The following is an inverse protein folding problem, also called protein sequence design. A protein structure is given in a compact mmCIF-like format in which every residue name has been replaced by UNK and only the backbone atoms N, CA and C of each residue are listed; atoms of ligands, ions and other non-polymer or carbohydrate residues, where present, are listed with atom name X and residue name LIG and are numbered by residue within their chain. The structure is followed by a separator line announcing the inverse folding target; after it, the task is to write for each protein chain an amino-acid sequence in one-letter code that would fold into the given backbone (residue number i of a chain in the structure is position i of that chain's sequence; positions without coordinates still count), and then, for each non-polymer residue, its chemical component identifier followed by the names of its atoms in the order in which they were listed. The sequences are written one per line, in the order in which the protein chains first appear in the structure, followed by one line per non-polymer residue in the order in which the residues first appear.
data_IF_782717052462
#
_entry.id   IF_782717052462
#
_cell.length_a   1.000
_cell.length_b   1.000
_cell.length_c   1.000
_cell.angle_alpha   90.00
_cell.angle_beta   90.00
_cell.angle_gamma   90.00
#
_symmetry.space_group_name_H-M   'P 1'
#
loop_
_entity.id
_entity.type
_entity.pdbx_description
1 polymer ?
#
# COMPACT_ATOMS: atom_id res chain seq x y z
N UNK A 1 -0.42 0.32 0.31
CA UNK A 1 -0.46 0.16 1.85
C UNK A 1 0.19 -1.81 2.57
N UNK A 2 0.48 -1.78 3.92
CA UNK A 2 0.62 -3.20 3.82
C UNK A 2 0.18 -4.51 4.05
N UNK A 3 -1.29 -4.67 4.51
CA UNK A 3 -2.79 -4.91 4.71
C UNK A 3 -3.04 -5.33 3.10
N UNK A 4 -2.82 -4.24 1.82
CA UNK A 4 -3.24 -4.49 0.57
C UNK A 4 -1.98 -5.42 0.12
N UNK A 5 -0.68 -5.10 0.61
CA UNK A 5 0.11 -6.17 -0.46
C UNK A 5 0.11 -7.33 0.45
N UNK A 6 0.28 -7.42 1.35
CA UNK A 6 -0.35 -8.77 1.84
C UNK A 6 -1.59 -9.92 1.62
N UNK A 7 -2.40 -8.85 1.47
CA UNK A 7 -3.67 -9.83 0.23
C UNK A 7 -3.48 -9.86 -1.07
N UNK A 8 -2.70 -9.03 -2.06
CA UNK A 8 -2.12 -9.55 -3.15
C UNK A 8 -1.39 -10.54 -3.17
N UNK A 9 -0.28 -10.52 -2.53
CA UNK A 9 0.51 -12.21 -2.04
C UNK A 9 -0.23 -13.16 -2.18
N UNK A 10 -0.72 -13.05 -0.82
CA UNK A 10 -1.86 -14.61 -0.36
C UNK A 10 -2.96 -14.68 -1.24
N UNK A 11 -3.77 -13.67 -2.38
CA UNK A 11 -4.53 -14.49 -3.22
C UNK A 11 -3.72 -15.26 -4.06
N UNK A 12 -2.87 -14.49 -4.66
CA UNK A 12 -1.82 -15.44 -5.43
C UNK A 12 -1.82 -16.83 -4.86
N UNK A 13 -1.08 -16.99 -3.50
CA UNK A 13 -0.65 -18.01 -2.94
C UNK A 13 -1.80 -18.97 -2.54
N UNK A 14 -2.99 -18.62 -3.03
CA UNK A 14 -4.62 -19.62 -2.75
C UNK A 14 -4.86 -19.29 -1.00
N UNK A 15 -4.19 -18.66 -0.36
CA UNK A 15 -4.64 -18.39 1.35
C UNK A 15 -5.96 -18.17 1.08
N UNK A 16 -6.67 -17.91 2.63
CA UNK A 16 -7.36 -17.77 2.83
C UNK A 16 -7.45 -16.08 3.39
N UNK A 17 -8.25 -14.84 2.40
CA UNK A 17 -8.75 -13.70 2.73
C UNK A 17 -9.18 -12.95 4.04
N UNK A 18 -9.17 -11.92 4.43
CA UNK A 18 -10.04 -11.12 5.26
C UNK A 18 -9.86 -10.13 5.05
N UNK A 19 -10.34 -9.04 3.75
CA UNK A 19 -10.30 -8.05 3.25
C UNK A 19 -10.76 -7.06 3.99
N UNK A 20 -11.25 -7.41 5.28
CA UNK A 20 -11.35 -5.98 5.92
C UNK A 20 -10.12 -5.13 6.87
N UNK A 21 -10.24 -3.84 6.68
CA UNK A 21 -8.74 -2.77 7.39
C UNK A 21 -9.10 -2.17 7.95
N UNK A 22 -9.50 -2.72 9.20
CA UNK A 22 -9.91 -1.10 10.54
C UNK A 22 -11.78 -0.96 10.44
N UNK A 23 -12.39 -2.29 10.03
CA UNK A 23 -13.58 -1.86 9.44
C UNK A 23 -14.40 -1.95 11.14
N UNK A 24 -15.55 -1.14 10.80
CA UNK A 24 -16.59 -1.08 12.16
C UNK A 24 -17.31 -2.19 12.27
N UNK A 25 -18.00 -3.07 13.10
CA UNK A 25 -18.84 -4.10 13.24
C UNK A 25 -19.87 -4.10 12.47
N UNK A 26 -20.00 -5.46 11.75
CA UNK A 26 -20.66 -5.92 10.40
C UNK A 26 -20.34 -5.59 9.19
N UNK A 27 -18.90 -5.22 9.28
CA UNK A 27 -18.50 -4.78 7.82
C UNK A 27 -18.23 -5.98 7.38
N UNK A 28 -17.69 -7.03 7.80
CA UNK A 28 -17.80 -8.35 7.07
C UNK A 28 -18.97 -9.15 7.07
N UNK A 29 -19.99 -8.25 6.75
CA UNK A 29 -21.28 -8.67 6.17
C UNK A 29 -21.34 -7.94 4.97
N UNK A 30 -20.73 -7.14 4.46
CA UNK A 30 -20.56 -6.59 3.04
C UNK A 30 -19.73 -7.65 2.19
N UNK A 31 -20.07 -7.81 1.00
CA UNK A 31 -20.00 -9.05 -0.07
C UNK A 31 -18.38 -8.94 -0.24
N UNK A 32 -17.91 -7.99 -0.40
CA UNK A 32 -16.55 -7.31 -0.78
C UNK A 32 -15.31 -7.52 0.47
N UNK A 33 -15.72 -7.53 2.09
CA UNK A 33 -15.15 -7.60 2.65
C UNK A 33 -15.31 -9.21 3.61
N UNK A 34 -16.36 -10.37 2.98
CA UNK A 34 -16.43 -10.88 3.41
C UNK A 34 -15.12 -12.29 3.68
N UNK A 35 -14.53 -12.89 4.53
CA UNK A 35 -13.69 -13.53 4.29
C UNK A 35 -13.58 -14.49 3.34
N UNK A 36 -12.60 -14.64 2.02
CA UNK A 36 -12.99 -15.79 1.33
C UNK A 36 -11.71 -16.43 0.98
N UNK A 37 -11.84 -17.84 0.39
CA UNK A 37 -10.59 -18.89 -0.32
C UNK A 37 -10.29 -18.21 -1.29
N UNK A 38 -8.73 -17.73 -1.91
CA UNK A 38 -8.73 -17.51 -3.11
C UNK A 38 -8.16 -18.79 -3.57
N UNK A 39 -8.28 -19.24 -5.10
CA UNK A 39 -8.55 -19.75 -5.86
C UNK A 39 -6.40 -19.94 -6.01
N UNK A 40 -5.46 -18.88 -5.88
CA UNK A 40 -4.67 -18.69 -6.42
C UNK A 40 -3.57 -19.62 -7.83
N UNK A 41 -2.48 -19.04 -7.97
CA UNK A 41 -1.91 -19.34 -8.98
C UNK A 41 -1.36 -20.68 -9.29
N UNK A 42 -0.84 -21.62 -10.39
CA UNK A 42 -0.80 -23.02 -10.43
C UNK A 42 1.03 -22.82 -9.69
N UNK A 43 1.03 -23.49 -8.77
CA UNK A 43 2.77 -23.52 -8.29
C UNK A 43 3.93 -23.93 -9.18
N UNK A 44 3.61 -24.39 -10.04
CA UNK A 44 3.92 -24.39 -11.28
C UNK A 44 4.73 -23.42 -12.08
N UNK A 45 3.95 -22.16 -12.01
CA UNK A 45 4.02 -20.74 -12.86
C UNK A 45 4.98 -20.12 -11.71
N UNK A 46 6.14 -19.51 -12.56
CA UNK A 46 6.84 -18.94 -11.73
C UNK A 46 5.67 -17.16 -11.77
N UNK A 47 6.26 -15.81 -11.29
CA UNK A 47 6.07 -14.95 -11.42
C UNK A 47 7.17 -13.65 -11.12
N UNK A 48 7.09 -12.86 -11.63
CA UNK A 48 7.61 -11.81 -11.20
C UNK A 48 7.19 -10.46 -10.48
N UNK A 49 7.78 -9.39 -9.90
CA UNK A 49 7.32 -8.53 -9.23
C UNK A 49 8.34 -7.41 -9.78
N UNK A 50 7.22 -5.94 -10.12
CA UNK A 50 7.84 -4.51 -10.79
C UNK A 50 7.43 -3.95 -9.45
N UNK A 51 8.19 -3.18 -8.86
CA UNK A 51 8.01 -1.93 -8.17
C UNK A 51 7.37 -0.66 -9.02
N UNK A 52 6.37 -0.69 -8.67
CA UNK A 52 5.49 1.46 -9.10
C UNK A 52 5.76 2.12 -7.75
N UNK A 53 5.88 3.44 -8.35
CA UNK A 53 5.84 4.75 -7.66
C UNK A 53 4.45 4.85 -6.53
N UNK A 54 3.65 3.96 -6.34
CA UNK A 54 2.30 4.13 -5.74
C UNK A 54 3.23 3.03 -4.88
N UNK A 55 3.61 2.01 -4.89
CA UNK A 55 4.50 1.15 -4.06
C UNK A 55 5.05 1.23 -2.61
N UNK A 56 5.41 2.53 -3.06
CA UNK A 56 6.68 2.85 -1.92
C UNK A 56 6.93 4.43 -1.46
N UNK A 57 5.78 5.27 -2.85
CA UNK A 57 5.52 6.88 -2.34
C UNK A 57 4.08 7.08 -1.71
N UNK A 58 3.96 7.79 -0.84
CA UNK A 58 2.71 8.72 0.03
C UNK A 58 2.06 9.20 -1.80
N UNK A 59 0.92 8.45 -1.89
CA UNK A 59 0.43 8.79 -3.20
C UNK A 59 1.12 8.86 -4.28
N UNK A 60 1.93 8.39 -4.58
CA UNK A 60 2.50 7.78 -5.35
C UNK A 60 3.40 8.80 -6.04
N UNK A 61 3.87 9.70 -5.23
CA UNK A 61 5.02 10.84 -5.24
C UNK A 61 5.85 11.30 -4.76
N UNK A 62 4.99 11.14 -3.18
CA UNK A 62 5.96 12.31 -2.03
C UNK A 62 7.00 11.23 -1.13
N UNK A 63 7.63 11.88 -0.93
CA UNK A 63 8.67 10.63 -0.43
C UNK A 63 8.18 10.14 1.43
N UNK A 64 8.42 8.94 1.20
CA UNK A 64 7.82 8.68 2.46
C UNK A 64 8.31 8.93 4.11
N UNK A 65 7.66 9.04 4.97
CA UNK A 65 8.34 9.56 6.35
C UNK A 65 7.51 8.82 6.91
N UNK A 66 8.23 9.18 8.28
CA UNK A 66 7.13 8.53 9.52
C UNK A 66 5.54 8.87 9.67
N UNK A 67 5.62 10.12 9.71
CA UNK A 67 4.37 10.73 9.49
C UNK A 67 3.31 10.22 8.40
N UNK A 68 3.86 10.11 7.49
CA UNK A 68 3.05 9.60 5.88
C UNK A 68 2.76 8.15 6.14
N UNK A 69 3.53 7.48 6.74
CA UNK A 69 3.09 6.33 6.70
C UNK A 69 2.50 5.86 7.91
N UNK A 70 1.92 6.46 8.92
CA UNK A 70 1.27 6.29 10.12
C UNK A 70 -0.12 7.22 10.00
N UNK A 71 -0.44 7.97 8.60
CA UNK A 71 -1.00 9.07 7.99
C UNK A 71 -2.69 8.27 7.82
N UNK A 72 -2.60 6.78 7.46
CA UNK A 72 -3.49 6.14 7.05
C UNK A 72 -3.93 5.29 8.11
N UNK A 73 -3.53 4.90 9.27
CA UNK A 73 -3.55 3.92 10.46
C UNK A 73 -4.89 3.98 11.34
N UNK A 74 -5.13 5.30 11.60
CA UNK A 74 -5.77 6.26 12.27
C UNK A 74 -7.51 6.15 12.17
N UNK A 75 -8.24 6.92 13.19
CA UNK A 75 -9.86 6.73 12.51
C UNK A 75 -11.00 7.49 12.45
N UNK A 76 -9.75 8.46 11.89
CA UNK A 76 -9.95 10.05 11.70
C UNK A 76 -9.90 10.77 10.33
N UNK A 77 -10.71 11.48 9.51
CA UNK A 77 -11.18 11.41 8.10
C UNK A 77 -10.58 12.35 7.64
N UNK A 78 -10.14 12.24 6.69
CA UNK A 78 -9.01 13.81 5.82
C UNK A 78 -9.67 13.63 4.99
N UNK A 79 -10.88 15.48 4.74
CA UNK A 79 -11.25 15.43 3.51
C UNK A 79 -10.36 16.00 2.27
N UNK A 80 -10.13 15.76 1.05
CA UNK A 80 -9.27 16.49 0.47
C UNK A 80 -9.90 17.39 -0.63
N UNK A 81 -11.38 17.53 -0.33
CA UNK A 81 -12.19 17.87 -1.28
C UNK A 81 -11.90 18.93 -1.66
N UNK A 82 -12.49 19.64 -2.27
CA UNK A 82 -12.62 21.06 -3.06
C UNK A 82 -12.06 22.42 -2.16
N UNK A 83 -11.22 22.77 -2.16
CA UNK A 83 -10.56 23.47 -1.47
C UNK A 83 -10.77 25.37 -1.42
N UNK A 84 -11.84 25.22 -2.95
CA UNK A 84 -12.16 26.35 -3.04
C UNK A 84 -13.80 26.52 -2.47
N UNK A 85 -14.34 25.75 -2.74
CA UNK A 85 -15.49 25.59 -2.22
C UNK A 85 -16.13 24.96 -0.64
N UNK A 86 -15.24 24.29 -0.20
CA UNK A 86 -15.45 23.95 1.10
C UNK A 86 -13.47 23.54 1.53
N UNK A 87 -13.03 25.09 2.00
CA UNK A 87 -11.59 25.06 2.96
C UNK A 87 -11.70 24.22 3.55
N UNK A 88 -12.38 23.46 4.30
CA UNK A 88 -11.99 22.67 5.89
C UNK A 88 -12.18 21.27 5.40
N UNK A 89 -13.28 21.20 4.03
CA UNK A 89 -13.67 19.79 3.15
C UNK A 89 -14.53 19.31 4.80
N UNK A 90 -15.47 19.79 5.16
CA UNK A 90 -16.33 19.12 6.02
C UNK A 90 -17.34 18.82 5.34
N UNK A 91 -18.15 19.98 4.72
CA UNK A 91 -18.99 19.74 4.08
C UNK A 91 -19.51 18.64 2.73
N UNK A 92 -17.93 18.82 1.99
CA UNK A 92 -18.10 17.52 1.07
C UNK A 92 -17.66 16.22 1.73
N UNK A 93 -17.52 15.15 0.57
CA UNK A 93 -17.27 13.92 0.93
C UNK A 93 -15.92 13.70 1.43
N UNK A 94 -15.91 13.11 2.54
CA UNK A 94 -14.93 12.70 3.28
C UNK A 94 -13.92 11.47 2.32
N UNK A 95 -12.74 11.41 2.50
CA UNK A 95 -11.83 10.03 2.21
C UNK A 95 -11.53 9.80 3.51
N UNK A 96 -11.38 8.20 3.80
CA UNK A 96 -11.07 7.76 4.80
C UNK A 96 -9.53 7.97 4.39
N UNK A 97 -8.50 8.43 5.38
CA UNK A 97 -7.24 8.04 5.51
C UNK A 97 -6.94 7.76 6.93
N UNK A 98 -7.26 7.81 7.87
CA UNK A 98 -7.06 7.63 9.10
C UNK A 98 -6.30 8.29 10.02
N UNK A 99 -5.85 9.15 9.46
CA UNK A 99 -5.31 10.46 10.17
C UNK A 99 -5.06 9.79 11.55
N UNK A 100 -3.65 10.66 11.90
CA UNK A 100 -3.53 10.41 13.61
C UNK A 100 -4.12 11.34 14.60
N UNK A 101 -4.16 12.53 13.94
CA UNK A 101 -4.39 13.81 14.93
C UNK A 101 -4.51 15.02 14.14
N UNK A 102 -4.47 15.30 12.99
CA UNK A 102 -4.86 16.23 12.71
C UNK A 102 -2.92 16.90 12.57
N UNK A 103 -2.43 17.06 13.22
CA UNK A 103 -1.49 17.72 13.59
C UNK A 103 -0.04 17.25 12.51
N UNK A 104 0.99 18.19 11.96
CA UNK A 104 2.17 17.63 11.07
C UNK A 104 3.43 18.78 11.30
N UNK A 105 4.31 18.03 11.01
CA UNK A 105 5.93 18.59 11.15
C UNK A 105 5.72 20.19 10.82
N UNK A 106 4.76 20.54 9.72
CA UNK A 106 4.18 21.70 8.75
C UNK A 106 3.51 22.32 9.42
N UNK A 107 2.41 21.82 10.47
CA UNK A 107 1.04 22.87 10.56
C UNK A 107 0.06 21.63 11.00
N UNK A 108 -1.45 22.09 11.06
CA UNK A 108 -2.60 21.35 11.16
C UNK A 108 -2.97 21.29 9.67
N UNK A 109 -3.42 19.75 9.24
CA UNK A 109 -4.31 19.42 8.89
C UNK A 109 -5.91 19.70 8.42
N UNK A 110 -6.26 21.04 7.29
CA UNK A 110 -7.33 21.52 7.65
C UNK A 110 -8.10 20.05 6.76
N UNK A 111 -9.40 20.23 7.61
CA UNK A 111 -10.41 18.95 7.11
C UNK A 111 -10.17 17.72 7.60
N UNK A 112 -9.40 18.04 8.69
CA UNK A 112 -9.51 16.14 8.95
C UNK A 112 -10.80 16.12 10.43
N UNK A 113 -11.01 14.91 10.98
CA UNK A 113 -11.38 15.16 12.68
C UNK A 113 -12.43 13.46 12.32
N UNK A 114 -13.16 13.41 13.49
CA UNK A 114 -14.24 12.17 13.09
C UNK A 114 -15.31 12.62 11.97
N UNK A 115 -15.33 11.09 12.14
CA UNK A 115 -16.59 10.63 11.06
C UNK A 115 -18.05 11.54 11.68
N UNK A 116 -18.32 11.87 12.30
CA UNK A 116 -19.77 12.71 13.08
C UNK A 116 -18.99 14.19 12.10
N UNK A 117 -18.27 14.82 11.67
CA UNK A 117 -17.76 16.43 11.16
C UNK A 117 -17.92 16.11 9.72
N UNK A 118 -18.35 15.12 8.78
CA UNK A 118 -18.46 14.97 7.43
C UNK A 118 -19.78 14.84 7.32
N UNK A 119 -20.23 15.15 6.14
CA UNK A 119 -21.61 14.74 5.00
C UNK A 119 -21.90 13.68 4.94
N UNK A 120 -21.08 13.49 4.14
CA UNK A 120 -21.02 11.74 3.73
C UNK A 120 -19.75 10.96 4.18
N UNK A 121 -19.18 10.40 5.23
CA UNK A 121 -18.17 9.82 5.65
C UNK A 121 -18.44 8.27 5.04
N UNK A 122 -16.97 7.83 4.80
CA UNK A 122 -16.95 6.20 4.66
C UNK A 122 -17.02 5.45 5.49
N UNK A 123 -17.23 4.37 5.11
CA UNK A 123 -17.89 3.37 6.22
C UNK A 123 -16.72 2.33 7.24
N UNK A 124 -15.70 2.69 6.86
CA UNK A 124 -14.69 2.23 7.60
C UNK A 124 -14.12 2.88 8.61
N UNK A 125 -14.13 2.65 9.84
CA UNK A 125 -14.07 3.60 10.87
C UNK A 125 -12.92 3.29 12.09
N UNK A 126 -12.59 1.96 12.41
CA UNK A 126 -11.79 1.71 13.18
C UNK A 126 -10.37 1.90 12.61
N UNK A 127 -9.18 2.25 13.50
CA UNK A 127 -8.09 2.56 13.67
C UNK A 127 -7.61 0.82 13.25
N UNK A 128 -6.35 0.78 12.12
CA UNK A 128 -5.50 -0.18 11.46
C UNK A 128 -4.34 -0.01 11.53
N UNK A 129 -3.01 -0.56 11.97
CA UNK A 129 -1.79 -0.35 12.13
C UNK A 129 -1.61 -1.12 10.48
N UNK A 130 -2.23 -1.90 10.47
CA UNK A 130 -1.81 -2.67 8.87
C UNK A 130 -2.28 -2.00 7.51
N UNK A 131 -2.97 -0.88 7.93
CA UNK A 131 -2.99 0.38 7.10
C UNK A 131 -1.51 1.39 6.78
N UNK A 132 -0.87 0.91 7.16
CA UNK A 132 0.53 1.69 6.92
C UNK A 132 1.31 1.50 5.82
N UNK A 133 1.71 3.11 5.46
CA UNK A 133 2.43 2.79 3.91
C UNK A 133 3.73 2.00 4.27
N UNK A 134 4.61 1.74 3.34
CA UNK A 134 5.95 0.75 3.28
C UNK A 134 6.37 1.49 2.60
N UNK A 135 7.92 1.69 3.22
CA UNK A 135 9.44 2.00 2.80
C UNK A 135 9.55 0.37 1.27
N UNK A 136 10.54 1.57 0.23
CA UNK A 136 10.68 0.41 -0.64
C UNK A 136 11.34 -1.03 -0.13
N UNK A 137 12.18 -1.36 0.74
CA UNK A 137 12.78 -2.49 1.45
C UNK A 137 11.42 -3.08 2.03
N UNK A 138 10.95 -2.54 2.74
CA UNK A 138 9.92 -3.40 3.67
C UNK A 138 8.74 -4.17 2.63
N UNK A 139 8.55 -3.34 1.17
CA UNK A 139 7.83 -3.36 0.41
C UNK A 139 8.29 -5.18 -0.37
N UNK A 140 9.23 -5.15 -0.73
CA UNK A 140 10.60 -5.78 -1.68
C UNK A 140 10.33 -7.02 -0.23
N UNK A 141 10.89 -6.86 0.93
CA UNK A 141 10.86 -7.86 1.72
C UNK A 141 9.38 -9.05 2.03
N UNK A 142 8.37 -8.08 1.77
CA UNK A 142 7.07 -9.24 1.67
C UNK A 142 7.09 -10.39 1.21
N UNK A 143 7.80 -9.92 -0.33
CA UNK A 143 7.68 -10.67 -1.26
C UNK A 143 8.61 -12.29 -1.06
N UNK A 144 9.84 -12.39 0.07
CA UNK A 144 10.48 -13.19 1.02
C UNK A 144 9.06 -14.14 1.56
N UNK A 145 8.26 -13.60 2.36
CA UNK A 145 6.95 -14.24 2.89
C UNK A 145 6.00 -14.73 1.83
N UNK A 146 6.22 -15.44 1.35
CA UNK A 146 5.24 -16.25 -0.15
C UNK A 146 5.40 -17.84 -0.20
N UNK A 147 4.26 -18.42 -0.08
CA UNK A 147 4.53 -19.83 -0.86
C UNK A 147 4.73 -19.83 -2.78
N UNK A 148 4.27 -18.95 -2.98
CA UNK A 148 4.37 -19.56 -5.04
C UNK A 148 6.20 -19.19 -5.31
N UNK A 149 6.29 -19.24 -6.32
CA UNK A 149 7.63 -19.25 -6.68
C UNK A 149 7.89 -18.44 -8.12
N UNK A 150 9.48 -17.65 -8.23
CA UNK A 150 10.12 -17.84 -7.54
C UNK A 150 9.88 -16.83 -5.87
N UNK A 151 10.99 -17.34 -4.60
CA UNK A 151 10.86 -16.77 -3.56
C UNK A 151 11.53 -15.28 -4.01
N UNK A 152 11.22 -14.30 -3.16
CA UNK A 152 11.35 -13.07 -3.69
C UNK A 152 10.63 -12.58 -4.94
N UNK A 153 9.96 -13.54 -5.99
CA UNK A 153 9.97 -13.23 -7.05
C UNK A 153 10.34 -11.91 -8.06
N UNK A 154 11.73 -11.96 -8.12
CA UNK A 154 12.83 -11.23 -8.92
C UNK A 154 13.83 -10.62 -7.64
N UNK A 155 13.28 -10.29 -6.94
CA UNK A 155 13.76 -9.45 -5.44
C UNK A 155 15.04 -10.43 -5.01
N UNK A 156 16.54 -10.10 -4.78
CA UNK A 156 17.31 -10.80 -3.66
C UNK A 156 17.31 -10.01 -2.54
N UNK A 157 17.88 -11.11 -1.69
CA UNK A 157 18.39 -10.04 -0.24
C UNK A 157 19.36 -8.91 -0.79
N UNK A 158 19.98 -8.65 -2.14
CA UNK A 158 21.26 -7.96 -2.15
C UNK A 158 20.12 -6.27 -2.63
N UNK A 159 19.46 -6.81 -3.06
CA UNK A 159 18.40 -5.94 -3.43
C UNK A 159 17.28 -5.33 -2.44
N UNK A 160 16.86 -5.78 -1.34
CA UNK A 160 16.58 -5.45 -0.04
C UNK A 160 17.82 -4.67 0.74
N UNK A 161 18.93 -5.23 0.48
CA UNK A 161 20.19 -4.62 1.61
C UNK A 161 20.97 -2.89 0.93
N UNK A 162 20.11 -2.90 -0.58
CA UNK A 162 21.43 -1.90 -1.41
C UNK A 162 19.71 -0.96 -1.47
N UNK A 163 18.46 -1.05 -1.11
CA UNK A 163 17.74 -0.17 -1.70
C UNK A 163 17.37 -0.22 -2.98
N UNK A 164 17.15 -1.02 -3.97
CA UNK A 164 17.35 -1.18 -5.27
C UNK A 164 16.70 -2.36 -5.80
N UNK A 165 15.71 -1.60 -6.59
CA UNK A 165 14.37 -2.64 -7.11
C UNK A 165 14.71 -3.25 -8.25
N UNK A 166 15.85 -3.41 -9.38
CA UNK A 166 16.08 -3.83 -10.59
C UNK A 166 16.98 -4.79 -10.21
N UNK A 167 16.19 -6.07 -10.99
CA UNK A 167 16.85 -7.58 -10.93
C UNK A 167 16.85 -7.96 -12.85
N UNK A 168 17.38 -9.10 -12.85
CA UNK A 168 17.09 -9.27 -14.50
C UNK A 168 16.73 -11.07 -14.27
N UNK A 169 16.57 -11.93 -14.92
CA UNK A 169 16.09 -13.03 -14.76
C UNK A 169 16.00 -13.97 -16.24
N UNK A 170 16.65 -14.87 -16.50
CA UNK A 170 16.33 -15.86 -17.37
C UNK A 170 15.14 -16.71 -17.63
N UNK A 171 13.77 -16.75 -18.08
CA UNK A 171 12.44 -17.51 -18.12
C UNK A 171 13.00 -18.97 -17.96
N UNK A 172 13.89 -19.38 -18.72
CA UNK A 172 14.08 -21.16 -19.19
C UNK A 172 15.93 -20.88 -19.58
N UNK A 173 16.09 -22.00 -18.99
CA UNK A 173 17.59 -21.81 -19.30
C UNK A 173 17.87 -22.58 -21.22
N UNK A 174 16.95 -23.31 -21.81
CA UNK A 174 16.53 -23.42 -22.61
C UNK A 174 16.22 -22.37 -23.83
N UNK A 175 15.77 -21.37 -23.60
CA UNK A 175 15.58 -20.55 -24.62
C UNK A 175 16.38 -18.84 -24.21
N UNK A 176 17.07 -18.15 -25.06
CA UNK A 176 18.10 -17.44 -24.96
C UNK A 176 17.68 -15.62 -24.58
N UNK A 177 16.63 -15.60 -23.56
CA UNK A 177 15.86 -14.82 -23.21
C UNK A 177 16.20 -14.08 -21.97
N UNK A 178 16.28 -12.88 -21.69
CA UNK A 178 17.24 -12.36 -20.55
C UNK A 178 16.10 -11.03 -20.61
N UNK A 179 15.19 -11.06 -19.35
CA UNK A 179 14.28 -10.31 -19.13
C UNK A 179 15.23 -9.08 -18.18
N UNK A 180 15.10 -8.16 -17.91
CA UNK A 180 15.57 -7.09 -17.35
C UNK A 180 14.12 -6.12 -16.56
N UNK A 181 13.92 -6.08 -15.55
CA UNK A 181 13.11 -5.11 -14.82
C UNK A 181 13.64 -4.21 -14.34
N UNK A 182 13.31 -3.10 -14.54
CA UNK A 182 13.88 -1.60 -13.90
C UNK A 182 13.20 -1.23 -12.88
N UNK A 183 13.32 -0.62 -12.49
CA UNK A 183 13.18 0.63 -10.69
C UNK A 183 13.21 1.69 -11.72
N UNK A 184 11.88 3.01 -12.09
CA UNK A 184 12.16 3.96 -13.10
C UNK A 184 11.37 4.66 -12.15
N UNK A 185 11.46 4.62 -10.53
CA UNK A 185 10.84 5.59 -9.82
C UNK A 185 11.97 6.07 -9.23
N UNK A 186 11.24 7.98 -8.82
CA UNK A 186 12.96 8.09 -7.96
C UNK A 186 13.01 7.52 -6.57
N UNK A 187 13.84 8.19 -6.24
CA UNK A 187 14.36 7.39 -4.93
C UNK A 187 14.40 8.88 -4.04
N UNK A 188 14.46 9.08 -2.81
CA UNK A 188 14.39 9.60 -2.13
C UNK A 188 15.54 11.22 -1.92
N UNK A 189 16.88 10.17 -2.16
CA UNK A 189 17.65 11.29 -2.50
C UNK A 189 17.72 12.06 -3.94
N UNK A 190 17.24 11.58 -4.86
CA UNK A 190 16.76 12.42 -5.90
C UNK A 190 15.85 13.46 -6.22
N UNK A 191 15.30 13.80 -4.80
CA UNK A 191 14.76 15.34 -4.99
C UNK A 191 15.88 16.58 -5.06
N UNK A 192 17.00 16.43 -4.69
CA UNK A 192 17.51 17.32 -4.90
C UNK A 192 18.83 17.15 -6.10
N UNK A 193 18.49 15.85 -7.10
CA UNK A 193 19.03 15.72 -8.06
C UNK A 193 18.33 15.16 -9.25
N UNK A 194 17.03 16.69 -9.56
CA UNK A 194 16.61 16.30 -10.75
C UNK A 194 17.11 15.49 -12.11
#
# INVERSE_FOLDING_TARGET
QYNELRWYIDVIDGKVIQPSSGSHAGADSIDFQKPFKAAGLDKTIPWYQTLGNHDHFFIGFLPQNEYSRQALIGKNIINMGNVFADPRGMDSRGFYMGAIDGGTPYGDVIGVGPEKNFATPPQVRAADPDRRSLYRREWMNEFFKTSSRPMGHGFSRSNIDNDFACYSFEPKSDIPIKVIVLDNTQRNDDINNP
#
